data_IF_608854070118
#
_entry.id   IF_608854070118
#
_cell.length_a   1.000
_cell.length_b   1.000
_cell.length_c   1.000
_cell.angle_alpha   90.00
_cell.angle_beta   90.00
_cell.angle_gamma   90.00
#
_symmetry.space_group_name_H-M   'P 1'
#
loop_
_entity.id
_entity.type
_entity.pdbx_description
1 polymer ?
#
# COMPACT_ATOMS: atom_id res chain seq x y z
N UNK A 1 7.32 20.78 10.76
CA UNK A 1 8.45 20.31 11.39
C UNK A 1 9.25 19.03 9.82
N UNK A 2 9.72 19.47 9.19
CA UNK A 2 10.80 17.74 8.23
C UNK A 2 11.08 17.08 8.94
N UNK A 3 10.28 15.94 9.18
CA UNK A 3 10.49 14.58 9.61
C UNK A 3 12.49 14.70 8.86
N UNK A 4 13.25 14.58 10.24
CA UNK A 4 14.41 14.60 9.70
C UNK A 4 14.80 13.12 9.00
N UNK A 5 15.00 12.87 7.68
CA UNK A 5 15.19 11.62 6.96
C UNK A 5 16.54 10.43 7.40
N UNK A 6 16.14 10.16 8.47
CA UNK A 6 17.06 8.73 8.67
C UNK A 6 17.27 8.32 7.68
N UNK A 7 18.71 8.36 6.80
CA UNK A 7 18.84 7.58 5.94
C UNK A 7 18.71 6.06 6.13
N UNK A 8 17.24 5.27 5.18
CA UNK A 8 16.91 3.99 5.71
C UNK A 8 18.10 3.23 5.76
N UNK A 9 18.28 2.22 6.88
CA UNK A 9 19.15 1.72 7.35
C UNK A 9 18.99 0.04 6.42
N UNK A 10 19.37 -0.26 5.73
CA UNK A 10 19.42 -2.14 5.13
C UNK A 10 19.25 -2.80 6.55
N UNK A 11 18.40 -3.87 6.10
CA UNK A 11 18.01 -4.59 6.93
C UNK A 11 19.04 -6.17 6.61
N UNK A 12 18.89 -6.18 5.68
CA UNK A 12 20.51 -7.60 5.29
C UNK A 12 20.53 -6.84 4.12
N UNK A 13 22.23 -7.78 4.05
CA UNK A 13 23.36 -7.07 3.34
C UNK A 13 23.99 -9.03 2.48
N UNK A 14 23.65 -8.67 1.50
CA UNK A 14 24.28 -9.86 0.37
C UNK A 14 25.33 -9.24 -0.32
N UNK A 15 26.02 -10.12 -0.02
CA UNK A 15 27.35 -10.15 -1.08
C UNK A 15 27.52 -11.23 -2.35
N UNK A 16 27.27 -10.96 -3.31
CA UNK A 16 27.07 -11.82 -4.25
C UNK A 16 28.66 -11.64 -5.43
N UNK A 17 29.48 -12.52 -6.05
CA UNK A 17 30.80 -12.54 -6.57
C UNK A 17 31.01 -10.66 -7.85
N UNK A 18 29.75 -10.24 -8.21
CA UNK A 18 29.85 -9.34 -9.08
C UNK A 18 28.73 -8.18 -8.39
N UNK A 19 27.81 -8.98 -7.29
CA UNK A 19 27.08 -7.24 -6.81
C UNK A 19 26.60 -7.40 -5.34
N UNK A 20 26.17 -6.43 -4.91
CA UNK A 20 25.92 -6.13 -3.19
C UNK A 20 24.54 -6.05 -3.27
N UNK A 21 23.46 -6.47 -2.31
CA UNK A 21 22.10 -6.35 -2.23
C UNK A 21 22.04 -5.61 -1.34
N UNK A 22 21.03 -4.63 -1.28
CA UNK A 22 20.89 -4.43 0.45
C UNK A 22 19.17 -4.48 0.18
N UNK A 23 18.61 -4.76 0.57
CA UNK A 23 17.16 -4.78 1.81
C UNK A 23 17.16 -4.03 2.55
N UNK A 24 15.90 -3.21 2.26
CA UNK A 24 15.83 -2.05 3.32
C UNK A 24 13.92 -2.61 3.81
N UNK A 25 13.61 -3.56 3.86
CA UNK A 25 12.24 -3.91 4.64
C UNK A 25 12.77 -4.96 5.31
N UNK A 26 11.22 -5.35 6.19
CA UNK A 26 11.44 -6.86 7.05
C UNK A 26 10.65 -7.68 6.55
N UNK A 27 10.31 -8.67 6.81
CA UNK A 27 9.81 -9.83 6.61
C UNK A 27 9.80 -10.38 4.52
N UNK A 28 8.93 -11.21 4.19
CA UNK A 28 9.28 -11.83 3.05
C UNK A 28 8.79 -11.04 1.88
N UNK A 29 9.44 -11.19 0.48
CA UNK A 29 9.17 -10.44 -0.58
C UNK A 29 7.88 -10.46 -1.21
N UNK A 30 7.45 -10.98 -1.07
CA UNK A 30 5.64 -11.72 -1.86
C UNK A 30 4.89 -10.91 -0.73
N UNK A 31 4.93 -11.00 0.19
CA UNK A 31 4.34 -9.88 1.46
C UNK A 31 4.66 -8.25 1.20
N UNK A 32 5.94 -7.54 1.29
CA UNK A 32 6.10 -6.63 0.58
C UNK A 32 5.18 -5.68 -0.45
N UNK A 33 6.04 -6.78 -1.58
CA UNK A 33 4.73 -6.68 -2.96
C UNK A 33 3.32 -6.64 -2.70
N UNK A 34 2.83 -7.59 -2.36
CA UNK A 34 1.34 -7.23 -2.30
C UNK A 34 0.95 -6.04 -1.61
N UNK A 35 1.44 -5.73 -0.09
CA UNK A 35 1.38 -4.53 0.64
C UNK A 35 1.36 -3.02 -0.54
N UNK A 36 2.51 -3.21 -1.21
CA UNK A 36 2.98 -2.02 -2.20
C UNK A 36 1.77 -2.08 -3.02
N UNK A 37 1.33 -2.94 -3.73
CA UNK A 37 0.31 -3.11 -4.94
C UNK A 37 -1.13 -2.60 -4.25
N UNK A 38 -1.69 -3.27 -3.12
CA UNK A 38 -2.85 -3.21 -2.58
C UNK A 38 -2.67 -1.12 -2.04
N UNK A 39 -2.18 -0.89 -1.52
CA UNK A 39 -1.64 0.40 -1.69
C UNK A 39 -1.29 1.08 -2.89
N UNK A 40 -1.11 0.96 -3.74
CA UNK A 40 -0.93 1.58 -5.27
C UNK A 40 -2.13 1.46 -5.44
N UNK A 41 -3.33 0.29 -5.46
CA UNK A 41 -4.44 -0.38 -6.16
C UNK A 41 -5.88 0.43 -5.55
N UNK A 42 -5.58 0.79 -4.74
CA UNK A 42 -6.49 0.59 -3.38
C UNK A 42 -7.20 2.50 -3.62
N UNK A 43 -6.73 3.39 -4.10
CA UNK A 43 -7.10 4.09 -4.42
C UNK A 43 -8.12 4.34 -6.03
N UNK A 44 -7.85 3.34 -6.97
CA UNK A 44 -7.98 3.34 -8.52
C UNK A 44 -9.73 2.46 -7.71
N UNK A 45 -9.76 1.65 -7.22
CA UNK A 45 -11.07 0.84 -6.60
C UNK A 45 -12.21 2.15 -5.69
N UNK A 46 -11.30 3.32 -4.87
CA UNK A 46 -12.54 4.52 -4.82
C UNK A 46 -12.89 5.34 -5.44
N UNK A 47 -12.55 5.41 -6.70
CA UNK A 47 -12.95 6.10 -7.78
C UNK A 47 -14.36 5.60 -8.48
N UNK A 48 -15.03 4.55 -7.81
CA UNK A 48 -16.60 3.95 -7.82
C UNK A 48 -17.45 4.51 -6.90
N UNK A 49 -17.55 5.80 -5.98
CA UNK A 49 -17.81 6.42 -5.16
C UNK A 49 -18.11 7.64 -5.86
N UNK A 50 -19.54 7.67 -6.19
CA UNK A 50 -19.80 8.65 -7.56
C UNK A 50 -19.99 10.13 -6.37
N UNK A 51 -19.47 11.11 -6.71
CA UNK A 51 -19.58 12.85 -5.98
C UNK A 51 -20.43 13.47 -6.97
N UNK A 52 -21.42 14.10 -6.66
CA UNK A 52 -22.42 15.27 -7.50
C UNK A 52 -23.25 14.46 -8.60
N UNK A 53 -24.91 14.75 -8.62
CA UNK A 53 -25.72 15.61 -7.47
C UNK A 53 -26.75 14.67 -7.08
N UNK A 54 -27.45 15.72 -5.92
CA UNK A 54 -28.98 15.85 -5.24
C UNK A 54 -29.86 15.01 -6.27
N UNK A 55 -30.87 13.81 -5.81
CA UNK A 55 -31.89 13.57 -4.81
C UNK A 55 -32.63 12.29 -4.23
N UNK A 56 -32.84 12.79 -2.75
CA UNK A 56 -33.68 11.39 -2.23
C UNK A 56 -33.31 10.78 -1.26
N UNK A 57 -33.15 10.93 -0.48
CA UNK A 57 -33.43 9.86 1.16
C UNK A 57 -32.93 8.98 1.52
N UNK A 58 -32.07 8.77 2.17
CA UNK A 58 -32.13 7.65 3.64
C UNK A 58 -32.41 6.05 3.65
N UNK A 59 -31.85 5.17 4.14
CA UNK A 59 -30.60 4.95 5.32
C UNK A 59 -29.42 3.94 4.99
N UNK A 60 -28.86 3.87 5.41
CA UNK A 60 -27.25 3.20 5.84
C UNK A 60 -27.59 1.61 6.00
N UNK A 61 -26.88 0.55 5.83
CA UNK A 61 -26.83 -1.03 6.35
C UNK A 61 -24.98 -1.19 5.48
N UNK A 62 -24.76 -1.39 6.64
CA UNK A 62 -23.23 -2.51 6.64
C UNK A 62 -22.91 -2.97 5.43
N UNK A 63 -21.66 -3.02 5.43
CA UNK A 63 -20.72 -3.52 4.28
C UNK A 63 -20.14 -4.86 4.27
N UNK A 64 -19.70 -5.77 3.22
CA UNK A 64 -19.30 -7.31 3.25
C UNK A 64 -19.34 -7.89 2.38
N UNK A 65 -18.57 -8.02 1.28
CA UNK A 65 -16.80 -8.19 1.19
C UNK A 65 -16.44 -7.09 0.38
N UNK A 66 -15.64 -6.28 0.57
CA UNK A 66 -14.89 -5.40 -1.02
C UNK A 66 -14.10 -6.10 -0.83
N UNK A 67 -13.95 -7.42 -1.19
CA UNK A 67 -12.54 -8.03 -1.78
C UNK A 67 -11.50 -7.30 -2.33
N UNK A 68 -10.79 -6.55 -2.04
CA UNK A 68 -9.93 -6.21 -2.72
C UNK A 68 -8.33 -7.39 -2.30
N UNK A 69 -8.02 -7.38 -3.48
CA UNK A 69 -7.02 -8.64 -3.38
C UNK A 69 -5.83 -8.35 -2.25
#
# INVERSE_FOLDING_TARGET
>A
MADRTESPRAVKVEEHSQCVILTYFHGDISSMVDAHFSRALSKVCKAKAPVMKTKKIRKPIKTGNQHCY
#
